data_IF_921767245292
#
_entry.id   IF_921767245292
#
_cell.length_a   1.000
_cell.length_b   1.000
_cell.length_c   1.000
_cell.angle_alpha   90.00
_cell.angle_beta   90.00
_cell.angle_gamma   90.00
#
_symmetry.space_group_name_H-M   'P 1'
#
loop_
_entity.id
_entity.type
_entity.pdbx_description
1 polymer ?
#
# COMPACT_ATOMS: atom_id res chain seq x y z
N UNK A 1 -7.39 -11.86 2.90
CA UNK A 1 -7.98 -10.58 2.35
C UNK A 1 -7.08 -10.61 1.21
N UNK A 2 -7.05 -10.17 0.39
CA UNK A 2 -5.99 -10.12 -0.64
C UNK A 2 -5.80 -8.28 -0.17
N UNK A 3 -4.30 -8.09 -0.52
CA UNK A 3 -3.39 -7.33 -0.28
C UNK A 3 -4.09 -5.56 -0.22
N UNK A 4 -4.54 -5.91 -1.76
CA UNK A 4 -5.15 -4.46 -2.55
C UNK A 4 -6.09 -4.16 -1.98
N UNK A 5 -7.30 -4.84 -1.03
CA UNK A 5 -8.43 -4.73 -0.40
C UNK A 5 -8.40 -4.69 0.70
N UNK A 6 -7.27 -4.53 1.43
CA UNK A 6 -6.88 -4.01 2.71
C UNK A 6 -6.36 -2.46 2.55
N UNK A 7 -5.71 -2.64 1.73
CA UNK A 7 -5.27 -1.21 1.00
C UNK A 7 -5.94 0.07 0.87
N UNK A 8 -7.56 -0.68 0.17
CA UNK A 8 -8.25 0.10 -0.24
C UNK A 8 -9.03 0.40 0.84
N UNK A 9 -8.78 0.02 1.69
CA UNK A 9 -10.33 0.33 3.23
C UNK A 9 -9.28 0.94 3.80
N UNK A 10 -8.11 0.70 4.27
CA UNK A 10 -7.16 1.49 4.61
C UNK A 10 -6.94 2.93 4.57
N UNK A 11 -6.85 3.63 2.95
CA UNK A 11 -6.78 4.69 2.68
C UNK A 11 -8.17 5.17 2.33
N UNK A 12 -9.63 3.92 2.74
CA UNK A 12 -10.98 4.92 2.24
C UNK A 12 -10.55 5.52 4.25
N UNK A 13 -10.69 4.92 5.28
CA UNK A 13 -10.43 5.18 6.56
C UNK A 13 -9.88 6.49 6.67
N UNK A 14 -8.31 6.63 6.38
CA UNK A 14 -7.41 7.79 6.22
C UNK A 14 -8.59 9.10 5.73
N UNK A 15 -9.43 8.29 4.35
CA UNK A 15 -9.66 9.54 4.06
C UNK A 15 -11.22 9.90 4.72
N UNK A 16 -11.94 9.04 5.22
CA UNK A 16 -13.04 9.49 6.33
C UNK A 16 -12.50 10.24 7.52
N UNK A 17 -11.12 9.90 8.17
CA UNK A 17 -10.56 10.48 9.53
C UNK A 17 -10.48 12.33 8.93
N UNK A 18 -9.76 12.46 7.58
CA UNK A 18 -9.71 13.81 7.16
C UNK A 18 -10.50 14.34 6.73
N UNK A 19 -11.48 14.02 6.54
CA UNK A 19 -12.86 14.15 6.11
C UNK A 19 -12.85 15.25 4.45
N UNK A 20 -13.60 16.29 4.40
CA UNK A 20 -13.36 17.17 3.44
C UNK A 20 -11.97 17.79 2.90
N UNK A 21 -11.48 17.47 3.13
CA UNK A 21 -10.11 18.09 3.12
C UNK A 21 -8.94 17.14 1.68
N UNK A 22 -9.05 15.56 2.06
CA UNK A 22 -8.99 14.85 1.01
C UNK A 22 -10.59 14.30 0.12
N UNK A 23 -11.49 15.14 0.08
CA UNK A 23 -12.42 14.95 -0.83
C UNK A 23 -12.25 14.13 -2.20
N UNK A 24 -11.01 14.91 -3.02
CA UNK A 24 -10.63 14.57 -4.14
C UNK A 24 -10.07 13.55 -4.25
N UNK A 25 -9.52 12.79 -3.30
CA UNK A 25 -8.77 11.29 -3.29
C UNK A 25 -9.62 10.16 -3.70
N UNK A 26 -8.73 9.69 -4.33
CA UNK A 26 -9.62 8.26 -4.99
C UNK A 26 -8.46 7.13 -3.85
N UNK A 27 -9.45 6.48 -3.19
CA UNK A 27 -8.55 5.49 -2.47
C UNK A 27 -8.15 4.35 -3.16
N UNK A 28 -8.69 3.47 -4.31
CA UNK A 28 -8.51 2.64 -5.18
C UNK A 28 -7.02 3.01 -6.05
N UNK A 29 -7.33 4.49 -6.28
CA UNK A 29 -5.81 4.93 -7.21
C UNK A 29 -4.80 4.50 -6.02
N UNK A 30 -4.97 5.25 -4.61
CA UNK A 30 -3.67 5.34 -3.50
C UNK A 30 -3.30 3.80 -3.67
N UNK A 31 -4.59 2.87 -3.57
CA UNK A 31 -3.89 1.52 -3.24
C UNK A 31 -3.32 1.11 -4.35
N UNK A 32 -3.56 1.25 -5.54
CA UNK A 32 -2.96 0.71 -6.59
C UNK A 32 -1.75 1.05 -6.99
N UNK A 33 -1.33 2.63 -6.30
CA UNK A 33 -0.06 3.36 -6.47
C UNK A 33 0.99 2.33 -5.09
N UNK A 34 0.45 1.80 -3.68
CA UNK A 34 1.10 1.27 -3.08
C UNK A 34 1.13 -0.14 -3.77
N UNK A 35 0.20 -0.65 -3.81
CA UNK A 35 0.90 -2.40 -4.68
C UNK A 35 2.01 -2.18 -5.98
N UNK A 36 2.09 -1.23 -6.44
CA UNK A 36 3.09 -1.30 -7.58
C UNK A 36 4.17 -0.63 -6.76
N UNK A 37 3.96 -0.10 -5.66
CA UNK A 37 5.75 0.13 -4.89
C UNK A 37 5.68 -0.75 -4.06
N UNK A 38 6.04 -2.32 -4.23
CA UNK A 38 5.66 -3.34 -3.13
C UNK A 38 6.77 -2.97 -2.67
N UNK A 39 8.15 -3.03 -2.81
CA UNK A 39 9.35 -2.45 -1.96
C UNK A 39 9.34 -1.09 -1.71
N UNK A 40 9.12 -0.32 -0.15
CA UNK A 40 9.31 0.72 -0.39
C UNK A 40 10.63 1.08 -0.11
N UNK A 41 11.62 0.16 0.33
CA UNK A 41 12.91 0.78 0.59
C UNK A 41 13.78 -0.56 0.11
N UNK A 42 15.71 -0.24 -0.35
CA UNK A 42 16.14 -1.10 -0.98
C UNK A 42 16.41 -2.36 0.18
N UNK A 43 16.10 -1.61 1.47
CA UNK A 43 16.61 -3.11 2.40
C UNK A 43 15.14 -4.03 2.64
N UNK A 44 13.98 -3.80 2.16
CA UNK A 44 12.87 -4.41 2.39
C UNK A 44 13.28 -5.63 0.81
N UNK A 45 14.15 -4.96 -0.01
CA UNK A 45 14.03 -5.60 -1.55
C UNK A 45 15.10 -6.85 -1.16
N UNK A 46 16.56 -6.30 -0.17
CA UNK A 46 17.26 -7.23 -0.04
C UNK A 46 17.39 -8.27 0.85
N UNK A 47 15.89 -8.16 2.17
CA UNK A 47 15.54 -9.20 2.59
C UNK A 47 15.07 -10.17 2.00
N UNK A 48 14.05 -9.35 0.94
CA UNK A 48 12.99 -10.87 0.54
C UNK A 48 14.30 -11.43 -0.43
N UNK A 49 15.46 -10.97 -1.82
CA UNK A 49 16.28 -11.65 -2.09
C UNK A 49 16.62 -12.71 -1.16
N UNK A 50 17.26 -12.17 0.06
CA UNK A 50 18.03 -13.26 0.97
C UNK A 50 16.99 -13.97 1.15
N UNK A 51 15.71 -14.08 1.33
CA UNK A 51 15.20 -15.67 2.50
C UNK A 51 14.93 -16.31 0.88
N UNK A 52 14.53 -15.81 -0.37
CA UNK A 52 14.56 -16.91 -1.79
C UNK A 52 15.59 -17.12 -1.47
N UNK A 53 16.86 -17.28 -1.15
CA UNK A 53 18.33 -17.85 -1.65
C UNK A 53 18.35 -18.50 -0.35
N UNK A 54 17.76 -18.25 0.34
CA UNK A 54 18.35 -19.37 1.73
C UNK A 54 17.02 -20.32 1.76
N UNK A 55 16.08 -20.27 1.11
CA UNK A 55 15.11 -21.38 1.25
C UNK A 55 15.52 -22.61 0.17
#
# INVERSE_FOLDING_TARGET
MSIYKNDIDSVATLKAEQGSKWAAINPEYAARMRTQNRFKTGLEVAQFTADIMRA
#
